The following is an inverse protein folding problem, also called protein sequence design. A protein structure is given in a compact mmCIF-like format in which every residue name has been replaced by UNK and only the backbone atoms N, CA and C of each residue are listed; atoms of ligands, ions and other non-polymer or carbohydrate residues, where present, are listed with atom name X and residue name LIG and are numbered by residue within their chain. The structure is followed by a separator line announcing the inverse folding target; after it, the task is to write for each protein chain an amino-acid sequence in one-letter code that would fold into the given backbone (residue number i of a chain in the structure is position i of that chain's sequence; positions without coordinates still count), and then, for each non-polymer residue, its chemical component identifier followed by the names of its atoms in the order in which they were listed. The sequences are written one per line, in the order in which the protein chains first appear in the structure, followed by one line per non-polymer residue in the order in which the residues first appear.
data_IF_003482811203
#
_entry.id   IF_003482811203
#
_cell.length_a   1.000
_cell.length_b   1.000
_cell.length_c   1.000
_cell.angle_alpha   90.00
_cell.angle_beta   90.00
_cell.angle_gamma   90.00
#
_symmetry.space_group_name_H-M   'P 1'
#
loop_
_entity.id
_entity.type
_entity.pdbx_description
1 polymer ?
#
# COMPACT_ATOMS: atom_id res chain seq x y z
N UNK A 1 -10.74 -9.45 23.80
CA UNK A 1 -8.96 -9.08 23.21
C UNK A 1 -8.66 -8.50 22.06
N UNK A 2 -8.23 -7.67 21.51
CA UNK A 2 -8.58 -7.32 20.27
C UNK A 2 -6.86 -8.87 19.61
N UNK A 3 -7.29 -8.24 18.53
CA UNK A 3 -6.19 -9.69 17.44
C UNK A 3 -4.78 -9.25 17.44
N UNK A 4 -3.46 -9.80 17.57
CA UNK A 4 -2.37 -8.70 17.47
C UNK A 4 -2.57 -8.81 15.91
N UNK A 5 -1.79 -7.67 15.25
CA UNK A 5 -2.27 -7.34 14.02
C UNK A 5 -0.46 -7.27 13.81
N UNK A 6 0.72 -8.17 12.83
CA UNK A 6 2.10 -7.64 13.05
C UNK A 6 1.75 -7.15 11.15
N UNK A 7 2.25 -5.45 11.05
CA UNK A 7 2.39 -5.05 9.76
C UNK A 7 3.76 -4.95 9.76
N UNK A 8 4.40 -5.04 8.37
CA UNK A 8 5.65 -5.59 7.94
C UNK A 8 5.47 -4.16 6.49
N UNK A 9 5.83 -3.16 6.43
CA UNK A 9 6.42 -2.75 5.40
C UNK A 9 7.61 -2.24 5.05
N UNK A 10 8.43 -2.62 3.74
CA UNK A 10 9.55 -2.74 3.01
C UNK A 10 9.58 -2.21 1.65
N UNK A 11 10.50 -1.16 1.87
CA UNK A 11 10.60 -0.80 0.21
C UNK A 11 12.00 -1.20 -0.54
N UNK A 12 11.45 -2.38 -1.77
CA UNK A 12 12.23 -3.36 -2.50
C UNK A 12 13.07 -2.30 -3.98
N UNK A 13 13.90 -3.18 -3.96
CA UNK A 13 14.99 -2.84 -5.47
C UNK A 13 15.48 -1.63 -5.19
N UNK A 14 16.12 -1.24 -6.21
CA UNK A 14 17.20 0.01 -6.08
C UNK A 14 16.57 1.01 -7.48
N UNK A 15 17.21 2.48 -7.34
CA UNK A 15 16.86 3.25 -8.09
C UNK A 15 15.65 4.32 -7.83
N UNK A 16 15.31 4.95 -9.10
CA UNK A 16 13.55 5.47 -8.74
C UNK A 16 12.67 4.86 -8.82
N UNK A 17 12.67 3.76 -9.46
CA UNK A 17 11.39 2.69 -9.51
C UNK A 17 11.94 2.32 -8.25
N UNK A 18 10.64 1.63 -7.16
CA UNK A 18 10.60 0.98 -6.36
C UNK A 18 9.27 0.32 -6.17
N UNK A 19 9.43 -1.18 -5.56
CA UNK A 19 8.24 -1.63 -5.18
C UNK A 19 8.48 -1.59 -3.17
N UNK A 20 7.07 -0.93 -2.98
CA UNK A 20 6.07 -0.89 -1.34
C UNK A 20 5.69 -2.10 -1.51
N UNK A 21 6.22 -3.26 -0.84
CA UNK A 21 5.70 -4.44 0.51
C UNK A 21 5.54 -3.86 1.21
N UNK A 22 4.08 -4.82 1.36
CA UNK A 22 3.14 -4.27 2.53
C UNK A 22 2.44 -5.91 2.79
N UNK A 23 3.08 -6.11 4.05
CA UNK A 23 2.59 -7.57 4.38
C UNK A 23 2.13 -7.33 6.01
N UNK A 24 0.84 -8.26 5.83
CA UNK A 24 0.19 -8.19 6.89
C UNK A 24 -0.43 -9.52 7.67
N UNK A 25 0.43 -9.92 9.05
CA UNK A 25 -0.29 -10.78 9.70
C UNK A 25 -1.33 -11.01 11.04
N UNK A 26 -2.66 -11.51 10.50
CA UNK A 26 -3.23 -11.87 12.02
C UNK A 26 -3.11 -12.49 13.12
N UNK A 27 -3.23 -12.52 13.87
CA UNK A 27 -2.84 -13.58 15.25
C UNK A 27 -3.92 -14.41 15.09
N UNK A 28 -4.32 -15.82 15.81
CA UNK A 28 -5.16 -16.33 15.83
C UNK A 28 -6.25 -16.43 16.24
N UNK A 29 -6.47 -15.04 16.51
CA UNK A 29 -8.26 -14.82 17.36
C UNK A 29 -9.04 -14.55 15.93
N UNK A 30 -8.60 -15.13 14.62
CA UNK A 30 -9.43 -14.20 13.86
C UNK A 30 -9.89 -15.98 13.40
N UNK A 31 -11.01 -16.25 13.14
CA UNK A 31 -11.36 -17.30 12.84
C UNK A 31 -11.57 -17.40 11.19
N UNK A 32 -11.57 -18.39 10.56
CA UNK A 32 -11.83 -18.33 8.77
C UNK A 32 -11.75 -17.46 8.15
N UNK A 33 -10.21 -16.84 8.18
CA UNK A 33 -9.55 -15.83 7.20
C UNK A 33 -9.59 -16.52 6.17
N UNK A 34 -9.70 -17.38 5.64
CA UNK A 34 -9.67 -17.67 4.07
C UNK A 34 -11.16 -17.09 3.26
N UNK A 35 -12.17 -16.76 4.46
CA UNK A 35 -13.28 -16.04 3.82
C UNK A 35 -13.14 -14.80 3.77
N UNK A 36 -11.96 -13.87 4.69
CA UNK A 36 -11.54 -12.89 4.36
C UNK A 36 -10.71 -12.10 2.47
N UNK A 37 -11.37 -11.33 2.69
CA UNK A 37 -10.78 -10.02 1.78
C UNK A 37 -10.34 -8.72 2.72
N UNK A 38 -8.81 -8.36 2.03
CA UNK A 38 -8.36 -7.26 3.42
C UNK A 38 -7.78 -6.45 2.00
N UNK A 39 -8.65 -5.39 2.27
CA UNK A 39 -8.36 -3.56 1.67
C UNK A 39 -7.22 -2.89 2.39
N UNK A 40 -6.44 -2.59 1.43
CA UNK A 40 -5.23 -1.72 2.35
C UNK A 40 -5.04 -0.74 1.21
N UNK A 41 -5.35 0.50 2.23
CA UNK A 41 -5.73 2.44 1.78
C UNK A 41 -4.02 2.40 2.60
N UNK A 42 -3.14 2.50 1.30
CA UNK A 42 -1.78 3.46 1.34
C UNK A 42 -1.59 4.99 1.27
N UNK A 43 -1.35 5.81 1.68
CA UNK A 43 -1.06 7.21 1.46
C UNK A 43 -0.12 7.18 0.83
N UNK A 44 -0.12 8.10 -0.46
CA UNK A 44 1.76 8.20 -1.07
C UNK A 44 1.47 9.85 -0.56
N UNK A 45 3.14 9.75 -0.20
CA UNK A 45 3.27 10.92 0.06
C UNK A 45 3.46 11.80 -1.17
N UNK A 46 4.21 13.06 -1.09
CA UNK A 46 4.16 14.02 -2.24
C UNK A 46 5.22 13.80 -2.85
N UNK A 47 6.82 13.23 -2.56
CA UNK A 47 7.57 12.99 -3.08
C UNK A 47 7.74 11.33 -3.85
N UNK A 48 6.65 10.78 -3.84
CA UNK A 48 6.30 9.85 -4.48
C UNK A 48 5.10 9.30 -5.05
N UNK A 49 5.06 8.58 -6.45
CA UNK A 49 3.85 8.53 -7.23
C UNK A 49 3.71 7.21 -7.27
N UNK A 50 2.29 6.69 -7.49
CA UNK A 50 2.13 5.32 -8.09
C UNK A 50 1.60 5.56 -9.98
N UNK A 51 2.27 4.88 -10.84
CA UNK A 51 2.41 5.49 -12.14
C UNK A 51 1.23 4.43 -12.97
N UNK A 52 0.00 5.22 -13.15
CA UNK A 52 -1.61 4.63 -13.68
C UNK A 52 -1.43 3.77 -15.17
N UNK A 53 -0.42 3.73 -15.74
CA UNK A 53 0.15 2.71 -16.80
C UNK A 53 0.11 1.83 -16.35
N UNK A 54 1.64 1.69 -15.89
CA UNK A 54 2.02 0.35 -14.95
C UNK A 54 0.96 -0.42 -14.02
N UNK A 55 0.05 0.26 -13.34
CA UNK A 55 -0.87 -0.20 -12.66
C UNK A 55 -1.93 -0.74 -13.24
N UNK A 56 -2.33 -0.08 -14.46
CA UNK A 56 -3.24 -0.86 -15.48
C UNK A 56 -2.49 -2.23 -15.98
N UNK A 57 -1.16 -2.16 -16.66
CA UNK A 57 -0.73 -3.47 -16.43
C UNK A 57 -0.68 -4.54 -15.70
N UNK A 58 -0.39 -4.28 -15.15
CA UNK A 58 -0.05 -4.87 -14.04
C UNK A 58 -1.70 -6.11 -13.31
N UNK A 59 -2.70 -4.96 -13.79
CA UNK A 59 -4.09 -5.38 -13.30
C UNK A 59 -4.48 -6.47 -14.84
N UNK A 60 -4.22 -5.80 -15.44
CA UNK A 60 -4.51 -6.88 -17.05
C UNK A 60 -3.74 -7.91 -16.61
N UNK A 61 -2.53 -8.29 -16.26
CA UNK A 61 -1.87 -9.46 -15.56
C UNK A 61 -2.48 -10.54 -14.80
N UNK A 62 -3.25 -9.64 -14.03
CA UNK A 62 -3.87 -10.65 -12.60
C UNK A 62 -2.73 -9.97 -11.48
N UNK A 63 -1.89 -9.00 -11.88
CA UNK A 63 -0.73 -9.33 -10.63
C UNK A 63 -1.07 -8.40 -9.47
N UNK A 64 -1.74 -7.12 -9.90
CA UNK A 64 -2.22 -6.37 -8.60
C UNK A 64 -3.68 -6.70 -9.12
N UNK A 65 -4.87 -6.14 -7.66
CA UNK A 65 -5.97 -5.47 -7.86
C UNK A 65 -5.93 -4.19 -6.62
N UNK A 66 -6.11 -3.31 -7.88
CA UNK A 66 -6.13 -2.00 -6.74
C UNK A 66 -6.41 -0.54 -7.88
N UNK A 67 -7.02 0.53 -7.15
CA UNK A 67 -7.38 1.37 -7.24
C UNK A 67 -6.96 3.08 -6.96
N UNK A 68 -6.31 3.64 -7.82
CA UNK A 68 -6.12 4.78 -7.43
C UNK A 68 -7.17 5.85 -7.21
N UNK A 69 -6.67 6.53 -5.89
CA UNK A 69 -7.83 7.10 -5.59
C UNK A 69 -7.50 9.02 -5.59
N UNK A 70 -7.32 9.44 -7.08
CA UNK A 70 -6.64 10.46 -7.49
C UNK A 70 -7.87 11.52 -9.13
N UNK A 71 -8.07 12.19 -8.81
CA UNK A 71 -8.50 12.87 -10.52
C UNK A 71 -7.50 13.61 -11.27
N UNK A 72 -7.20 13.16 -12.23
CA UNK A 72 -6.05 14.19 -12.78
C UNK A 72 -4.40 14.18 -12.12
N UNK A 73 -4.14 12.98 -12.73
CA UNK A 73 -3.03 12.43 -12.19
C UNK A 73 -1.73 12.91 -13.24
N UNK A 74 -0.93 14.00 -13.07
CA UNK A 74 0.37 14.38 -13.72
C UNK A 74 1.62 13.68 -12.97
N UNK A 75 2.19 12.53 -14.19
CA UNK A 75 3.22 12.04 -13.86
C UNK A 75 4.62 12.92 -13.92
N UNK A 76 4.22 13.97 -14.45
CA UNK A 76 5.89 14.38 -14.52
C UNK A 76 6.27 16.00 -13.60
N UNK A 77 4.35 16.19 -12.72
CA UNK A 77 4.94 17.42 -12.01
C UNK A 77 5.75 16.74 -10.63
N UNK A 78 6.68 17.81 -10.47
CA UNK A 78 7.50 17.55 -8.93
C UNK A 78 6.96 17.29 -7.73
N UNK A 79 7.84 17.08 -7.14
CA UNK A 79 7.20 16.72 -5.57
C UNK A 79 6.44 18.44 -4.58
N UNK A 80 6.78 19.36 -4.80
CA UNK A 80 6.62 20.21 -4.61
C UNK A 80 5.67 21.61 -5.29
N UNK A 81 5.24 20.74 -6.42
CA UNK A 81 3.71 20.77 -7.07
C UNK A 81 2.64 19.73 -7.01
N UNK A 82 2.95 18.85 -6.48
CA UNK A 82 1.97 17.81 -6.59
C UNK A 82 1.14 17.27 -5.16
N UNK A 83 0.00 16.85 -4.79
CA UNK A 83 -0.63 16.65 -3.71
C UNK A 83 -0.41 15.15 -3.29
N UNK A 84 -0.60 15.09 -2.08
CA UNK A 84 -0.64 13.23 -1.70
C UNK A 84 -2.12 12.95 -2.54
N UNK A 85 -1.65 11.42 -2.36
CA UNK A 85 -3.11 10.53 -3.19
C UNK A 85 -2.57 9.21 -2.03
N UNK A 86 -3.80 8.58 -2.75
CA UNK A 86 -4.12 7.19 -2.03
C UNK A 86 -4.09 6.30 -3.14
N UNK A 87 -3.97 5.02 -3.02
CA UNK A 87 -4.09 4.11 -3.57
C UNK A 87 -4.75 2.95 -2.50
N UNK A 88 -6.18 2.27 -3.30
CA UNK A 88 -6.81 0.97 -2.41
C UNK A 88 -6.33 -0.22 -3.13
N UNK A 89 -5.85 -1.26 -2.41
CA UNK A 89 -5.09 -2.76 -2.99
C UNK A 89 -5.80 -3.51 -2.33
N UNK A 90 -6.52 -4.40 -2.87
CA UNK A 90 -6.84 -6.04 -2.19
C UNK A 90 -5.65 -6.34 -2.06
N UNK A 91 -5.25 -7.37 -1.05
CA UNK A 91 -4.32 -7.73 -0.59
C UNK A 91 -4.33 -9.18 -0.93
N UNK A 92 -3.55 -10.13 -1.13
CA UNK A 92 -3.21 -11.78 -1.31
C UNK A 92 -3.28 -12.25 -0.31
N UNK A 93 -4.23 -13.28 -0.22
CA UNK A 93 -3.66 -14.13 1.08
C UNK A 93 -2.26 -14.87 0.73
N UNK A 94 -1.27 -15.67 1.27
CA UNK A 94 0.37 -15.98 0.90
C UNK A 94 -0.31 -17.11 1.23
N UNK A 95 -0.04 -18.02 0.20
CA UNK A 95 0.00 -19.48 0.15
C UNK A 95 0.20 -20.57 0.90
N UNK A 96 1.57 -19.99 1.65
CA UNK A 96 2.53 -20.60 2.89
C UNK A 96 1.41 -20.27 4.27
N UNK A 97 0.93 -19.04 4.37
CA UNK A 97 0.16 -18.85 5.52
C UNK A 97 -0.43 -18.10 5.31
N UNK A 98 -1.41 -19.14 6.17
CA UNK A 98 -3.09 -18.84 5.90
C UNK A 98 -3.54 -17.38 6.84
N UNK A 99 -2.93 -16.96 7.69
CA UNK A 99 -3.24 -15.63 8.17
C UNK A 99 -2.19 -14.51 7.51
N UNK A 100 -1.84 -14.53 6.57
CA UNK A 100 -0.96 -13.38 6.27
C UNK A 100 -1.38 -12.98 4.85
N UNK A 101 -1.74 -11.95 4.48
CA UNK A 101 -1.69 -10.79 3.57
C UNK A 101 -0.86 -10.46 3.02
N UNK A 102 -0.50 -9.91 1.71
CA UNK A 102 0.65 -9.32 1.24
C UNK A 102 0.07 -8.57 -0.01
N UNK A 103 0.86 -7.06 -0.51
CA UNK A 103 0.21 -6.67 -1.56
C UNK A 103 1.93 -5.63 -2.00
N UNK A 104 2.18 -5.45 -3.25
CA UNK A 104 3.00 -5.39 -3.79
C UNK A 104 2.40 -4.05 -4.66
N UNK A 105 3.27 -2.40 -4.10
CA UNK A 105 2.54 -1.41 -4.93
C UNK A 105 4.23 -0.66 -5.48
N UNK A 106 4.07 -1.07 -6.91
CA UNK A 106 4.86 -0.27 -7.88
C UNK A 106 5.14 1.71 -7.40
N UNK A 107 5.99 2.13 -6.84
CA UNK A 107 6.35 3.33 -6.71
C UNK A 107 7.72 4.22 -7.16
N UNK A 108 7.05 5.18 -7.56
CA UNK A 108 8.56 6.53 -8.36
C UNK A 108 8.35 7.43 -7.41
N UNK A 109 9.71 7.87 -7.26
CA UNK A 109 10.17 9.11 -7.17
C UNK A 109 10.03 10.30 -7.65
N UNK A 110 9.53 11.37 -7.18
CA UNK A 110 9.11 12.49 -8.01
C UNK A 110 10.47 13.16 -7.71
N UNK A 111 10.44 14.44 -8.83
CA UNK A 111 11.91 15.05 -8.72
C UNK A 111 11.59 16.43 -7.90
N UNK A 112 12.77 16.43 -6.80
CA UNK A 112 12.86 17.45 -5.79
C UNK A 112 13.12 18.74 -6.09
N UNK A 113 13.03 19.64 -5.11
CA UNK A 113 12.98 21.23 -5.21
C UNK A 113 15.03 20.64 -5.24
N UNK A 114 15.24 21.86 -6.45
CA UNK A 114 16.92 21.69 -6.42
C UNK A 114 17.25 22.45 -5.55
N UNK A 115 18.51 22.23 -4.72
CA UNK A 115 19.31 22.86 -3.60
C UNK A 115 20.42 23.35 -4.06
N UNK A 116 21.03 24.14 -3.09
CA UNK A 116 22.08 24.77 -3.64
C UNK A 116 23.62 24.20 -3.15
N UNK A 117 23.17 23.44 -2.09
CA UNK A 117 23.80 22.47 -1.48
C UNK A 117 24.14 21.11 -1.73
N UNK A 118 24.51 20.22 -2.28
CA UNK A 118 24.90 18.95 -1.98
C UNK A 118 24.04 18.46 -0.88
N UNK A 119 22.98 17.68 -1.05
CA UNK A 119 22.23 16.53 0.11
C UNK A 119 21.00 15.63 -0.61
N UNK A 120 20.47 14.75 0.74
CA UNK A 120 19.51 14.19 0.37
C UNK A 120 18.37 14.67 1.11
N UNK A 121 17.18 13.79 0.44
CA UNK A 121 15.97 14.63 0.79
C UNK A 121 14.96 12.83 1.17
N UNK A 122 14.50 12.88 2.16
CA UNK A 122 13.98 11.62 2.52
C UNK A 122 12.69 11.69 2.07
N UNK A 123 11.51 10.71 1.87
CA UNK A 123 10.64 10.80 1.63
C UNK A 123 9.72 9.52 2.68
N UNK A 124 8.75 10.15 3.48
CA UNK A 124 8.38 8.70 4.98
C UNK A 124 7.09 8.43 4.27
N UNK A 125 6.99 7.17 4.35
CA UNK A 125 6.02 6.82 3.76
C UNK A 125 5.21 5.85 4.96
N UNK A 126 3.99 6.71 5.06
CA UNK A 126 2.85 5.99 6.34
C UNK A 126 2.53 4.80 6.81
N UNK A 127 2.50 4.31 7.78
CA UNK A 127 1.69 3.37 7.72
C UNK A 127 0.42 3.22 7.01
N UNK A 128 0.04 1.75 6.58
CA UNK A 128 -1.54 1.71 5.66
C UNK A 128 -2.97 1.86 6.71
N UNK A 129 -3.89 2.15 6.36
CA UNK A 129 -5.01 1.71 6.90
C UNK A 129 -5.50 0.35 6.37
N UNK A 130 -6.21 -0.39 7.10
CA UNK A 130 -6.60 -1.94 7.06
C UNK A 130 -8.12 -1.80 7.33
N UNK A 131 -8.64 -2.31 6.08
CA UNK A 131 -9.98 -2.66 5.98
C UNK A 131 -10.46 -4.10 5.91
N UNK A 132 -11.08 -4.63 6.83
CA UNK A 132 -11.04 -6.62 6.34
C UNK A 132 -12.94 -6.30 5.88
N UNK A 133 -12.69 -7.44 5.40
CA UNK A 133 -14.43 -8.00 5.19
C UNK A 133 -14.62 -9.57 5.20
N UNK A 134 -14.82 -10.41 6.04
CA UNK A 134 -15.31 -11.76 5.99
C UNK A 134 -16.88 -11.98 5.52
N UNK A 135 -16.69 -13.17 4.66
CA UNK A 135 -18.58 -13.93 4.31
C UNK A 135 -19.41 -14.21 5.58
N UNK A 136 -18.78 -15.29 6.03
CA UNK A 136 -19.23 -16.01 7.29
C UNK A 136 -18.50 -15.75 8.53
N UNK A 137 -19.39 -15.03 9.56
CA UNK A 137 -18.97 -15.08 10.95
C UNK A 137 -19.82 -13.93 11.89
N UNK A 138 -20.26 -13.58 12.35
CA UNK A 138 -20.36 -12.17 13.25
C UNK A 138 -19.62 -11.44 13.15
N UNK A 139 -18.36 -11.43 11.93
CA UNK A 139 -17.17 -10.82 12.22
C UNK A 139 -17.20 -9.40 11.52
N UNK A 140 -15.75 -9.05 12.94
CA UNK A 140 -16.12 -7.50 12.99
C UNK A 140 -15.58 -6.81 11.23
N UNK A 141 -16.76 -5.70 11.26
CA UNK A 141 -16.51 -4.63 10.14
C UNK A 141 -15.78 -3.85 10.83
N UNK A 142 -13.97 -4.03 11.15
CA UNK A 142 -12.87 -3.38 11.49
C UNK A 142 -12.38 -2.39 10.58
N UNK A 143 -12.58 -1.21 10.80
CA UNK A 143 -11.16 -0.51 10.19
C UNK A 143 -10.38 -0.52 11.49
N UNK A 144 -9.01 -0.64 10.86
CA UNK A 144 -8.13 -1.02 11.63
C UNK A 144 -6.80 0.44 11.29
N UNK A 145 -7.00 1.36 11.59
CA UNK A 145 -5.77 2.25 11.40
C UNK A 145 -4.86 2.03 12.00
N UNK A 146 -3.35 1.40 11.37
CA UNK A 146 -2.23 1.34 12.13
C UNK A 146 -1.67 2.69 12.38
N UNK A 147 -1.60 2.77 13.95
CA UNK A 147 -0.93 3.93 14.43
C UNK A 147 0.40 3.60 14.87
N UNK A 148 1.70 4.54 14.85
CA UNK A 148 2.83 4.81 14.96
C UNK A 148 2.97 4.28 16.24
#
# INVERSE_FOLDING_TARGET
TCPEIILKQEVLKDGFHRDLSIKVKFGESIEDLQTCRLLIKQEIPTGLFVDPYELASLQERNLIEAVMISENFDIEAPSYLSKESAVLIYARQDSQCSDCFQALLPVHYRYHRPHSKDGETFVVVSNPDLLMYCNQGEGCKSFLKVEE
#
